data_IF_123212544048
#
_entry.id   IF_123212544048
#
_cell.length_a   1.000
_cell.length_b   1.000
_cell.length_c   1.000
_cell.angle_alpha   90.00
_cell.angle_beta   90.00
_cell.angle_gamma   90.00
#
_symmetry.space_group_name_H-M   'P 1'
#
loop_
_entity.id
_entity.type
_entity.pdbx_description
1 polymer ?
#
# COMPACT_ATOMS: atom_id res chain seq x y z
N UNK A 1 44.90 4.83 -7.81
CA UNK A 1 43.44 4.17 -7.43
C UNK A 1 42.93 4.97 -6.75
N UNK A 2 41.72 5.82 -7.41
CA UNK A 2 40.55 6.74 -7.06
C UNK A 2 40.23 5.51 -6.85
N UNK A 3 39.45 5.52 -5.41
CA UNK A 3 38.20 4.51 -4.89
C UNK A 3 37.02 5.40 -5.34
N UNK A 4 36.20 4.72 -6.83
CA UNK A 4 35.06 5.49 -7.02
C UNK A 4 33.77 4.94 -5.94
N UNK A 5 33.54 5.95 -4.93
CA UNK A 5 32.48 5.36 -4.26
C UNK A 5 31.19 5.88 -4.85
N UNK A 6 30.54 4.86 -4.73
CA UNK A 6 29.07 4.82 -5.79
C UNK A 6 28.06 5.39 -4.84
N UNK A 7 27.59 6.80 -5.86
CA UNK A 7 26.82 7.70 -5.09
C UNK A 7 25.74 6.90 -4.47
N UNK A 8 25.50 7.58 -3.24
CA UNK A 8 24.02 6.83 -2.63
C UNK A 8 22.78 6.95 -3.51
N UNK A 9 22.53 5.66 -3.82
CA UNK A 9 21.26 6.11 -4.20
C UNK A 9 20.35 6.89 -3.74
N UNK A 10 19.51 7.44 -4.66
CA UNK A 10 18.59 8.91 -3.93
C UNK A 10 17.55 7.58 -3.22
N UNK A 11 17.25 8.15 -2.04
CA UNK A 11 16.00 7.28 -1.08
C UNK A 11 14.76 7.35 -1.96
N UNK A 12 14.19 6.03 -2.10
CA UNK A 12 12.55 6.09 -2.61
C UNK A 12 11.82 6.81 -1.83
N UNK A 13 10.85 7.13 -2.63
CA UNK A 13 9.64 8.00 -1.67
C UNK A 13 8.76 7.81 -1.91
N UNK A 14 7.84 6.99 -1.78
CA UNK A 14 6.78 5.90 -1.59
C UNK A 14 5.58 6.86 -2.23
N UNK A 15 5.61 8.20 -1.48
CA UNK A 15 4.55 9.22 -2.34
C UNK A 15 4.80 9.53 -3.64
N UNK A 16 6.41 9.86 -4.20
CA UNK A 16 6.56 10.05 -6.00
C UNK A 16 5.90 8.65 -6.22
N UNK A 17 6.10 7.13 -5.60
CA UNK A 17 5.59 6.25 -6.44
C UNK A 17 4.00 5.97 -6.74
N UNK A 18 3.41 6.79 -5.80
CA UNK A 18 2.10 6.56 -5.56
C UNK A 18 1.35 8.03 -6.91
N UNK A 19 2.16 8.75 -6.93
CA UNK A 19 1.73 10.35 -7.68
C UNK A 19 2.03 9.29 -9.42
N UNK A 20 3.18 8.94 -9.92
CA UNK A 20 3.37 8.34 -10.79
C UNK A 20 2.86 7.52 -11.15
N UNK A 21 2.04 6.43 -10.40
CA UNK A 21 1.16 5.64 -10.48
C UNK A 21 -0.33 6.29 -10.87
N UNK A 22 -0.54 7.24 -10.66
CA UNK A 22 -2.16 8.12 -10.58
C UNK A 22 -1.58 8.75 -12.10
N UNK A 23 -0.55 9.45 -12.17
CA UNK A 23 -0.07 10.01 -13.94
C UNK A 23 -0.04 9.31 -14.65
N UNK A 24 0.31 8.03 -14.47
CA UNK A 24 0.03 6.91 -15.45
C UNK A 24 -1.49 5.93 -15.76
N UNK A 25 -2.29 6.19 -14.33
CA UNK A 25 -3.97 5.71 -14.39
C UNK A 25 -4.34 7.17 -15.16
N UNK A 26 -4.08 8.41 -14.82
CA UNK A 26 -5.26 9.55 -15.79
C UNK A 26 -4.76 9.35 -17.02
N UNK A 27 -3.39 9.45 -17.69
CA UNK A 27 -2.95 9.16 -18.96
C UNK A 27 -3.98 8.02 -19.74
N UNK A 28 -4.15 6.73 -19.22
CA UNK A 28 -4.78 5.18 -20.40
C UNK A 28 -6.32 5.39 -19.56
N UNK A 29 -6.68 5.64 -18.77
CA UNK A 29 -7.51 5.00 -17.83
C UNK A 29 -7.82 3.84 -17.81
N UNK A 30 -6.41 3.29 -17.43
CA UNK A 30 -5.83 1.68 -17.53
C UNK A 30 -5.44 1.61 -16.09
N UNK A 31 -5.21 0.25 -15.44
CA UNK A 31 -4.71 0.12 -14.02
C UNK A 31 -3.52 -0.94 -14.88
N UNK A 32 -3.12 -1.09 -16.10
CA UNK A 32 -2.03 -2.31 -16.33
C UNK A 32 -0.90 -1.51 -16.15
N UNK A 33 -0.45 -0.31 -16.14
CA UNK A 33 1.01 0.34 -16.36
C UNK A 33 0.14 0.91 -15.00
N UNK A 34 -0.57 1.41 -14.14
CA UNK A 34 -1.02 1.60 -13.01
C UNK A 34 -0.07 0.86 -11.61
N UNK A 35 -0.42 -0.46 -12.56
CA UNK A 35 0.09 -1.70 -11.34
C UNK A 35 1.51 -1.72 -11.65
N UNK A 36 1.87 -1.48 -13.17
CA UNK A 36 3.66 -1.92 -13.57
C UNK A 36 4.15 -0.47 -12.80
N UNK A 37 3.76 0.92 -12.63
CA UNK A 37 4.63 1.57 -11.63
C UNK A 37 4.37 0.74 -10.60
N UNK A 38 3.81 0.88 -9.27
CA UNK A 38 3.36 0.07 -7.76
C UNK A 38 4.09 -0.85 -7.83
N UNK A 39 4.49 -2.06 -9.22
CA UNK A 39 5.19 -3.05 -8.55
C UNK A 39 6.62 -3.16 -8.63
N UNK A 40 7.14 -1.81 -9.70
CA UNK A 40 8.64 -1.25 -9.41
C UNK A 40 8.68 -0.58 -8.10
N UNK A 41 7.81 0.04 -7.88
CA UNK A 41 8.45 0.85 -6.55
C UNK A 41 8.86 -0.18 -5.98
N UNK A 42 8.32 -1.26 -5.60
CA UNK A 42 7.99 -1.87 -4.08
C UNK A 42 9.37 -3.11 -4.13
N UNK A 43 9.69 -3.61 -5.47
CA UNK A 43 10.57 -4.30 -5.90
C UNK A 43 12.07 -3.43 -5.88
N UNK A 44 11.54 -2.28 -6.15
CA UNK A 44 12.88 -1.56 -6.28
C UNK A 44 13.48 -1.11 -5.07
N UNK A 45 12.30 -0.49 -3.76
CA UNK A 45 12.43 -0.34 -2.53
C UNK A 45 13.01 -1.83 -2.01
N UNK A 46 12.50 -2.97 -1.90
CA UNK A 46 13.02 -4.41 -1.71
C UNK A 46 14.26 -4.62 -1.96
N UNK A 47 14.93 -4.40 -3.26
CA UNK A 47 16.35 -4.69 -3.57
C UNK A 47 17.08 -3.39 -3.06
N UNK A 48 16.84 -2.56 -2.90
CA UNK A 48 17.88 -1.11 -1.94
C UNK A 48 17.76 -1.59 -0.43
N UNK A 49 16.71 -2.42 -0.03
CA UNK A 49 16.48 -2.14 1.44
C UNK A 49 15.90 -0.83 2.24
N UNK A 50 14.79 -0.69 1.07
CA UNK A 50 14.56 0.78 1.66
C UNK A 50 13.15 1.15 2.23
N UNK A 51 12.98 -0.77 2.25
CA UNK A 51 10.93 -0.62 2.52
C UNK A 51 11.02 -0.26 3.83
N UNK A 52 10.48 1.13 3.93
CA UNK A 52 9.71 1.98 5.20
C UNK A 52 8.37 1.58 5.59
N UNK A 53 8.37 1.89 6.78
CA UNK A 53 6.60 1.84 6.77
C UNK A 53 5.85 2.30 6.40
N UNK A 54 6.59 3.67 5.47
CA UNK A 54 6.01 4.80 4.69
C UNK A 54 5.44 3.72 3.62
N UNK A 55 5.90 2.60 3.21
CA UNK A 55 5.53 2.26 1.55
C UNK A 55 4.04 1.31 1.75
N UNK A 56 3.46 1.50 3.58
CA UNK A 56 2.19 0.91 3.36
C UNK A 56 1.43 1.66 2.08
N UNK A 57 1.45 2.94 2.03
CA UNK A 57 0.55 3.49 0.85
C UNK A 57 0.62 2.80 -0.58
N UNK A 58 2.02 2.44 -0.72
CA UNK A 58 1.72 1.84 -1.98
C UNK A 58 1.50 0.53 -1.85
N UNK A 59 0.63 -0.01 -0.87
CA UNK A 59 0.54 -1.40 -0.56
C UNK A 59 -0.81 -0.87 -0.88
N UNK A 60 -1.32 -0.35 -0.47
CA UNK A 60 -2.63 0.37 -0.28
C UNK A 60 -3.20 0.37 -1.83
N UNK A 61 -2.47 1.25 -2.10
CA UNK A 61 -3.03 1.84 -3.64
C UNK A 61 -2.99 1.21 -4.56
N UNK A 62 -1.44 -0.34 -4.39
CA UNK A 62 -2.10 -1.36 -5.12
C UNK A 62 -3.06 -2.52 -5.22
N UNK A 63 -3.16 -2.54 -3.79
CA UNK A 63 -3.67 -3.57 -3.21
C UNK A 63 -5.53 -3.33 -3.54
N UNK A 64 -5.72 -1.94 -3.95
CA UNK A 64 -7.25 -1.44 -4.37
C UNK A 64 -7.06 -1.31 -6.22
N UNK A 65 -5.14 -1.31 -6.99
CA UNK A 65 -5.45 -1.59 -7.92
C UNK A 65 -5.86 -3.04 -8.75
N UNK A 66 -5.17 -4.09 -8.20
CA UNK A 66 -5.36 -5.44 -7.96
C UNK A 66 -7.12 -5.81 -7.77
N UNK A 67 -7.68 -4.95 -6.95
CA UNK A 67 -8.89 -4.81 -6.44
C UNK A 67 -10.19 -4.44 -7.64
N UNK A 68 -9.89 -3.70 -8.20
CA UNK A 68 -10.66 -3.07 -9.28
C UNK A 68 -10.11 -3.55 -10.40
N UNK A 69 -9.03 -4.21 -10.28
CA UNK A 69 -9.02 -5.37 -11.96
C UNK A 69 -9.51 -6.87 -11.59
N UNK A 70 -10.12 -6.88 -10.56
CA UNK A 70 -10.86 -8.33 -10.54
C UNK A 70 -10.02 -8.85 -9.55
N UNK A 71 -8.70 -9.17 -8.96
CA UNK A 71 -8.22 -9.78 -8.43
C UNK A 71 -8.06 -9.85 -6.74
N UNK A 72 -9.23 -10.16 -6.25
CA UNK A 72 -9.55 -10.18 -4.96
C UNK A 72 -8.36 -10.88 -4.14
N UNK A 73 -7.57 -11.74 -4.31
CA UNK A 73 -7.16 -12.51 -3.75
C UNK A 73 -5.62 -12.07 -4.06
N UNK A 74 -5.14 -11.56 -5.00
CA UNK A 74 -3.77 -10.60 -4.56
C UNK A 74 -3.66 -9.34 -3.95
N UNK A 75 -5.14 -8.22 -4.11
CA UNK A 75 -5.46 -7.49 -3.51
C UNK A 75 -5.33 -7.54 -1.82
N UNK A 76 -5.87 -8.56 -1.38
CA UNK A 76 -5.94 -9.34 -0.03
C UNK A 76 -4.42 -9.48 0.30
N UNK A 77 -3.60 -10.14 -0.23
CA UNK A 77 -2.37 -10.16 -0.50
C UNK A 77 -1.73 -9.30 0.17
N UNK A 78 -1.64 -8.53 -1.02
CA UNK A 78 -1.08 -6.62 -0.36
C UNK A 78 -1.15 -5.75 0.81
N UNK A 79 -2.67 -6.47 0.58
CA UNK A 79 -2.61 -5.67 2.17
C UNK A 79 -2.21 -6.17 3.18
N UNK A 80 -2.20 -7.43 3.67
CA UNK A 80 -1.35 -8.43 4.57
C UNK A 80 -0.29 -8.32 4.29
N UNK A 81 0.78 -7.80 3.49
CA UNK A 81 1.88 -7.34 3.65
C UNK A 81 2.09 -6.40 3.74
N UNK A 82 1.40 -5.22 3.47
CA UNK A 82 1.62 -3.74 3.80
C UNK A 82 1.34 -3.68 4.83
N UNK A 83 0.27 -4.33 6.44
CA UNK A 83 -0.20 -4.04 7.26
C UNK A 83 0.83 -4.80 8.04
N UNK A 84 1.79 -5.65 7.88
CA UNK A 84 3.02 -6.41 8.26
C UNK A 84 4.15 -5.54 8.05
N UNK A 85 4.48 -4.67 7.28
CA UNK A 85 5.25 -3.28 7.28
C UNK A 85 4.96 -2.65 8.38
N UNK A 86 3.69 -1.91 8.03
CA UNK A 86 3.26 -0.76 8.79
C UNK A 86 3.46 -1.23 10.50
N UNK A 87 3.67 -2.56 10.66
CA UNK A 87 3.76 -2.76 11.90
C UNK A 87 4.79 -2.64 12.63
N UNK A 88 5.63 -3.16 12.10
CA UNK A 88 7.53 -2.73 12.51
C UNK A 88 8.18 -1.56 13.08
N UNK A 89 7.78 -0.72 13.20
CA UNK A 89 7.60 0.20 13.93
C UNK A 89 7.22 0.42 15.14
N UNK A 90 7.95 0.56 16.18
CA UNK A 90 7.51 0.77 17.87
C UNK A 90 6.08 1.66 18.08
N UNK A 91 6.33 2.85 17.26
CA UNK A 91 4.89 3.49 17.81
C UNK A 91 4.28 3.37 16.08
N UNK A 92 3.02 2.74 15.94
CA UNK A 92 2.48 2.24 14.46
C UNK A 92 1.52 3.98 14.22
N UNK A 93 2.01 4.17 12.92
CA UNK A 93 1.41 5.27 12.24
C UNK A 93 0.22 4.52 11.98
N UNK A 94 -1.10 5.35 12.70
CA UNK A 94 -2.20 4.36 12.35
C UNK A 94 -3.14 5.08 11.01
N UNK A 95 -2.75 6.54 10.50
CA UNK A 95 -3.62 6.31 9.38
C UNK A 95 -2.82 5.19 8.14
N UNK A 96 -1.91 5.19 8.13
CA UNK A 96 -1.28 4.28 7.48
C UNK A 96 -1.62 3.00 7.64
N UNK A 97 -1.79 2.31 8.79
CA UNK A 97 -2.46 0.83 9.37
C UNK A 97 -4.04 0.74 9.28
N UNK A 98 -4.68 2.39 9.50
CA UNK A 98 -6.21 2.53 9.11
C UNK A 98 -6.12 1.91 7.43
N UNK A 99 -5.58 2.79 6.68
CA UNK A 99 -5.64 1.81 5.15
C UNK A 99 -5.57 1.42 4.80
N UNK A 100 -4.89 0.27 4.90
CA UNK A 100 -4.31 -0.80 4.23
C UNK A 100 -5.73 -1.91 5.29
N UNK A 101 -6.04 -1.63 6.43
CA UNK A 101 -6.97 -2.28 7.17
C UNK A 101 -8.47 -2.22 6.23
N UNK A 102 -8.63 -1.20 5.55
CA UNK A 102 -9.72 -0.58 4.88
C UNK A 102 -9.62 -1.53 3.37
N UNK A 103 -8.47 -1.17 2.70
CA UNK A 103 -8.02 -1.91 1.53
C UNK A 103 -8.49 -3.90 1.47
N UNK A 104 -7.63 -4.35 3.31
CA UNK A 104 -8.04 -5.31 3.41
C UNK A 104 -9.74 -5.98 3.54
N UNK A 105 -10.58 -4.95 4.11
CA UNK A 105 -11.75 -5.37 4.63
C UNK A 105 -12.59 -5.01 2.97
N UNK A 106 -12.14 -4.31 2.18
CA UNK A 106 -12.67 -4.66 0.88
C UNK A 106 -12.30 -6.19 0.15
N UNK A 107 -10.90 -6.35 0.04
CA UNK A 107 -10.90 -7.26 -0.37
C UNK A 107 -11.55 -8.69 -0.18
N UNK A 108 -11.81 -8.95 1.48
CA UNK A 108 -12.26 -9.97 2.40
C UNK A 108 -14.09 -10.04 1.55
N UNK A 109 -14.46 -8.73 1.13
CA UNK A 109 -15.52 -8.64 0.93
C UNK A 109 -16.26 -9.48 -0.39
N UNK A 110 -15.11 -9.44 -1.12
CA UNK A 110 -15.24 -9.19 -2.69
C UNK A 110 -15.22 -11.04 -2.78
N UNK A 111 -14.02 -11.87 -1.53
CA UNK A 111 -13.50 -12.86 -1.51
C UNK A 111 -15.18 -13.45 -1.17
N UNK A 112 -15.93 -12.90 -0.60
CA UNK A 112 -17.06 -13.31 0.42
C UNK A 112 -16.76 -13.53 1.64
N UNK A 113 -15.51 -13.58 2.48
CA UNK A 113 -14.94 -13.26 3.64
C UNK A 113 -15.42 -12.71 4.36
N UNK A 114 -16.87 -12.45 4.99
CA UNK A 114 -17.92 -11.03 5.26
C UNK A 114 -17.29 -11.03 7.06
N UNK A 115 -17.33 -11.76 7.26
CA UNK A 115 -17.07 -11.90 9.04
C UNK A 115 -15.73 -11.18 9.28
N UNK A 116 -14.62 -11.37 8.15
CA UNK A 116 -13.20 -10.87 8.42
C UNK A 116 -13.28 -9.87 7.73
N UNK A 117 -13.96 -9.45 6.96
CA UNK A 117 -14.29 -7.80 6.60
C UNK A 117 -14.54 -6.81 7.14
N UNK A 118 -15.42 -7.25 8.38
CA UNK A 118 -15.96 -6.49 9.25
C UNK A 118 -15.41 -6.19 10.63
N UNK A 119 -14.33 -7.39 10.77
CA UNK A 119 -13.71 -7.37 11.86
C UNK A 119 -12.31 -6.59 11.17
N UNK A 120 -11.61 -6.40 10.10
CA UNK A 120 -10.93 -5.45 9.40
C UNK A 120 -11.56 -4.23 9.59
N UNK A 121 -12.65 -3.99 9.37
CA UNK A 121 -13.17 -2.13 9.12
C UNK A 121 -13.34 -2.00 10.34
N UNK A 122 -13.24 -2.54 11.46
CA UNK A 122 -14.18 -2.75 12.67
C UNK A 122 -13.16 -1.40 13.52
N UNK A 123 -11.49 -1.68 13.37
CA UNK A 123 -10.90 -0.47 14.06
C UNK A 123 -10.57 0.66 12.94
N UNK A 124 -10.57 0.64 11.85
CA UNK A 124 -10.68 1.84 11.32
C UNK A 124 -11.90 2.89 11.46
N UNK A 125 -12.71 2.19 11.75
CA UNK A 125 -14.23 2.62 11.78
C UNK A 125 -14.22 3.23 12.82
N UNK A 126 -13.99 2.73 13.98
CA UNK A 126 -14.21 3.25 15.17
C UNK A 126 -12.70 4.18 15.74
N UNK A 127 -11.62 4.56 15.16
CA UNK A 127 -10.57 5.45 15.16
C UNK A 127 -11.05 6.93 14.56
N UNK A 128 -12.40 6.70 12.76
CA UNK A 128 -12.62 7.77 12.48
C UNK A 128 -13.48 8.28 13.04
N UNK A 129 -14.56 7.75 13.76
CA UNK A 129 -15.32 8.07 14.84
C UNK A 129 -15.30 9.22 15.69
N UNK A 130 -13.74 8.38 16.64
CA UNK A 130 -13.10 9.39 17.37
C UNK A 130 -12.24 10.67 17.00
N UNK A 131 -11.98 10.31 15.89
CA UNK A 131 -11.04 11.24 15.25
C UNK A 131 -12.04 12.89 14.69
N UNK A 132 -12.97 12.44 14.23
CA UNK A 132 -14.20 13.33 13.53
C UNK A 132 -15.25 13.34 13.87
N UNK A 133 -15.52 12.31 14.18
CA UNK A 133 -17.09 12.48 15.06
C UNK A 133 -17.28 13.27 16.51
N UNK A 134 -18.06 14.58 15.86
CA UNK A 134 -18.49 15.77 16.47
C UNK A 134 -20.13 15.56 16.95
#
# INVERSE_FOLDING_TARGET
MTAIIPAAAEPLDPFAIVDDAMAAYQLRQDYADTRAVLSKGLRDAGEQGALSPGFAVVYAIYSDTARFEGNASFALHLADEGLRLARTQEEVDREFENMLLVSRAYALAELGRYQEAVDSARIPAVWMGERFGA
#
